data_IF_815907709348
#
_entry.id   IF_815907709348
#
_cell.length_a   1.000
_cell.length_b   1.000
_cell.length_c   1.000
_cell.angle_alpha   90.00
_cell.angle_beta   90.00
_cell.angle_gamma   90.00
#
_symmetry.space_group_name_H-M   'P 1'
#
loop_
_entity.id
_entity.type
_entity.pdbx_description
1 polymer ?
#
# COMPACT_ATOMS: atom_id res chain seq x y z
N UNK A 1 0.27 13.67 -3.36
CA UNK A 1 1.48 12.89 -2.81
C UNK A 1 1.49 11.97 -3.44
N UNK A 2 0.34 11.18 -3.50
CA UNK A 2 0.19 9.98 -4.22
C UNK A 2 0.55 9.46 -5.42
N UNK A 3 -0.09 10.64 -6.18
CA UNK A 3 0.43 10.72 -7.92
C UNK A 3 1.74 10.93 -8.21
N UNK A 4 2.93 11.64 -7.18
CA UNK A 4 4.61 11.83 -7.36
C UNK A 4 4.99 10.58 -6.58
N UNK A 5 4.17 9.83 -5.87
CA UNK A 5 4.93 8.66 -5.03
C UNK A 5 4.75 7.28 -6.68
N UNK A 6 3.66 7.61 -7.10
CA UNK A 6 3.50 6.63 -8.25
C UNK A 6 4.02 7.07 -8.89
N UNK A 7 4.28 7.77 -9.58
CA UNK A 7 4.82 8.17 -11.23
C UNK A 7 6.68 8.12 -10.19
N UNK A 8 7.22 8.46 -9.24
CA UNK A 8 8.94 8.02 -8.92
C UNK A 8 8.77 6.30 -9.17
N UNK A 9 7.76 5.78 -8.56
CA UNK A 9 7.97 3.88 -8.56
C UNK A 9 7.83 3.68 -9.89
N UNK A 10 7.09 3.66 -10.50
CA UNK A 10 7.32 3.74 -12.30
C UNK A 10 8.66 4.09 -12.90
N UNK A 11 9.17 5.27 -12.46
CA UNK A 11 10.14 5.99 -13.31
C UNK A 11 11.55 5.29 -12.99
N UNK A 12 11.62 4.71 -11.72
CA UNK A 12 12.52 3.92 -10.74
C UNK A 12 12.52 2.27 -11.98
N UNK A 13 11.15 1.80 -11.46
CA UNK A 13 11.26 0.31 -12.78
C UNK A 13 11.75 0.70 -13.87
N UNK A 14 11.89 1.66 -13.96
CA UNK A 14 12.22 1.85 -16.17
C UNK A 14 13.77 2.11 -15.80
N UNK A 15 14.63 2.37 -14.61
CA UNK A 15 15.90 2.80 -14.55
C UNK A 15 17.05 1.59 -14.69
N UNK A 16 17.98 1.30 -15.30
CA UNK A 16 18.73 0.22 -14.67
C UNK A 16 19.46 0.53 -13.50
N UNK A 17 20.16 -0.28 -12.49
CA UNK A 17 20.24 -0.31 -11.60
C UNK A 17 21.42 0.35 -10.93
N UNK A 18 22.36 0.84 -11.65
CA UNK A 18 23.84 0.97 -11.15
C UNK A 18 24.11 2.65 -10.85
N UNK A 19 23.38 2.97 -12.11
CA UNK A 19 23.58 4.98 -11.77
C UNK A 19 21.55 5.40 -11.11
N UNK A 20 20.74 4.42 -11.21
CA UNK A 20 19.28 4.65 -10.88
C UNK A 20 19.26 5.18 -9.36
N UNK A 21 20.06 4.19 -8.30
CA UNK A 21 19.64 4.57 -6.54
C UNK A 21 20.70 5.47 -6.26
N UNK A 22 21.77 6.10 -6.66
CA UNK A 22 22.34 7.00 -6.30
C UNK A 22 21.49 8.11 -6.75
N UNK A 23 21.09 8.34 -8.20
CA UNK A 23 19.84 9.41 -8.67
C UNK A 23 18.74 9.42 -8.17
N UNK A 24 18.22 8.22 -7.67
CA UNK A 24 17.12 8.44 -6.71
C UNK A 24 17.40 8.92 -5.62
N UNK A 25 18.17 8.76 -4.85
CA UNK A 25 18.32 9.33 -3.05
C UNK A 25 18.60 10.50 -3.33
N UNK A 26 19.62 11.16 -4.10
CA UNK A 26 19.86 12.42 -4.39
C UNK A 26 18.23 13.53 -5.20
N UNK A 27 17.89 12.55 -5.72
CA UNK A 27 16.40 13.21 -6.26
C UNK A 27 15.22 13.53 -5.27
N UNK A 28 14.95 11.99 -4.74
CA UNK A 28 14.02 12.09 -3.53
C UNK A 28 14.57 13.36 -2.61
N UNK A 29 15.70 13.30 -2.00
CA UNK A 29 16.40 14.44 -0.76
C UNK A 29 15.74 15.93 -1.64
N UNK A 30 16.24 16.49 -2.69
CA UNK A 30 16.39 17.67 -3.38
C UNK A 30 14.62 17.80 -3.11
N UNK A 31 13.83 17.04 -3.57
CA UNK A 31 12.77 17.21 -4.08
C UNK A 31 11.76 17.44 -2.90
N UNK A 32 12.21 16.49 -2.01
CA UNK A 32 11.69 17.00 -0.54
C UNK A 32 11.98 17.75 0.02
N UNK A 33 13.10 18.26 0.29
CA UNK A 33 13.97 19.70 0.59
C UNK A 33 12.82 20.93 -0.18
N UNK A 34 12.63 20.90 -1.48
CA UNK A 34 11.92 21.83 -2.13
C UNK A 34 10.40 21.74 -1.94
N UNK A 35 9.89 20.88 -1.42
CA UNK A 35 8.40 20.21 -1.29
C UNK A 35 8.03 21.19 -0.09
N UNK A 36 9.08 21.43 0.82
CA UNK A 36 8.59 21.90 1.66
C UNK A 36 8.99 23.49 2.00
N UNK A 37 10.05 23.66 1.55
CA UNK A 37 10.37 25.00 1.00
C UNK A 37 9.60 26.13 0.19
N UNK A 38 8.99 25.62 -0.57
CA UNK A 38 7.87 26.11 -1.78
C UNK A 38 6.71 26.25 -1.07
N UNK A 39 6.24 25.95 0.12
CA UNK A 39 4.80 25.67 0.87
C UNK A 39 3.82 24.66 0.67
N UNK A 40 4.31 23.95 -0.32
CA UNK A 40 3.38 23.24 -1.16
C UNK A 40 2.91 22.08 -0.32
N UNK A 41 3.80 21.47 0.41
CA UNK A 41 3.18 20.28 1.30
C UNK A 41 3.82 20.95 3.06
N UNK A 42 3.41 20.28 4.52
CA UNK A 42 3.90 20.80 5.59
C UNK A 42 4.68 19.43 5.94
N UNK A 43 6.28 19.49 6.52
CA UNK A 43 6.58 18.49 6.86
C UNK A 43 6.42 17.32 7.58
N UNK A 44 5.19 17.66 8.24
CA UNK A 44 4.47 16.28 8.96
C UNK A 44 3.84 15.50 7.55
N UNK A 45 2.98 15.83 6.72
CA UNK A 45 2.64 15.39 6.06
C UNK A 45 2.93 14.58 5.17
N UNK A 46 4.80 15.27 4.93
CA UNK A 46 5.81 14.32 3.98
C UNK A 46 5.85 12.97 5.03
N UNK A 47 6.16 13.56 6.16
CA UNK A 47 6.53 12.14 7.14
C UNK A 47 5.42 11.43 7.93
N UNK A 48 4.24 11.24 7.30
CA UNK A 48 2.81 10.38 7.06
C UNK A 48 3.14 9.68 5.73
N UNK A 49 3.43 10.25 5.44
CA UNK A 49 3.67 9.59 3.25
C UNK A 49 4.76 8.95 3.51
N UNK A 50 5.83 8.62 4.23
CA UNK A 50 6.91 8.24 4.12
C UNK A 50 6.27 7.06 4.83
N UNK A 51 6.07 7.00 6.14
CA UNK A 51 5.30 5.69 6.96
C UNK A 51 4.45 5.04 6.18
N UNK A 52 3.20 5.28 5.31
CA UNK A 52 2.93 4.97 4.64
C UNK A 52 2.64 4.09 3.23
N UNK A 53 3.85 4.89 3.07
CA UNK A 53 4.62 4.17 2.03
C UNK A 53 5.49 3.16 1.88
N UNK A 54 5.97 2.90 2.98
CA UNK A 54 6.97 2.00 3.54
C UNK A 54 6.01 0.75 4.12
N UNK A 55 4.98 1.25 4.27
CA UNK A 55 4.19 0.25 5.45
C UNK A 55 3.45 -0.77 3.48
N UNK A 56 3.07 0.53 2.85
CA UNK A 56 2.51 -0.13 1.10
C UNK A 56 3.49 -1.71 0.61
N UNK A 57 5.10 -1.62 1.12
CA UNK A 57 5.59 -2.79 0.71
C UNK A 57 5.70 -3.91 1.89
N UNK A 58 5.06 -4.02 3.15
CA UNK A 58 4.61 -5.28 3.69
C UNK A 58 3.67 -6.01 3.13
N UNK A 59 2.87 -5.16 2.22
CA UNK A 59 1.37 -5.95 1.43
C UNK A 59 2.14 -7.04 0.52
N UNK A 60 2.14 -8.80 0.81
CA UNK A 60 2.47 -9.89 -0.01
C UNK A 60 1.36 -9.94 -1.24
N UNK A 61 0.49 -9.37 -1.45
CA UNK A 61 -0.59 -9.16 -2.39
C UNK A 61 -0.43 -8.62 -3.52
N UNK A 62 0.02 -8.75 -4.55
CA UNK A 62 -0.50 -7.77 -5.64
C UNK A 62 -1.60 -7.20 -6.08
N UNK A 63 -2.77 -8.20 -6.27
CA UNK A 63 -3.91 -7.45 -6.18
C UNK A 63 -4.62 -6.79 -5.34
N UNK A 64 -3.81 -7.00 -3.96
CA UNK A 64 -5.14 -6.40 -3.15
C UNK A 64 -4.28 -5.19 -3.05
N UNK A 65 -3.04 -4.94 -3.02
CA UNK A 65 -2.08 -3.67 -3.40
C UNK A 65 -2.70 -2.80 -4.63
N UNK A 66 -3.18 -3.74 -5.58
CA UNK A 66 -3.74 -2.38 -6.84
C UNK A 66 -5.12 -2.33 -6.27
N UNK A 67 -6.10 -2.62 -5.66
CA UNK A 67 -7.22 -2.83 -5.01
C UNK A 67 -7.48 -1.44 -4.22
N UNK A 68 -6.70 -1.69 -2.99
CA UNK A 68 -6.17 -0.20 -2.37
C UNK A 68 -5.39 0.69 -2.84
N UNK A 69 -5.06 1.30 -4.01
CA UNK A 69 -4.10 1.62 -4.63
C UNK A 69 -5.64 2.64 -5.53
N UNK A 70 -6.09 1.82 -5.64
CA UNK A 70 -7.49 2.25 -6.78
C UNK A 70 -8.43 3.03 -5.86
N UNK A 71 -8.66 2.52 -4.61
CA UNK A 71 -9.49 2.97 -3.33
C UNK A 71 -8.86 4.25 -2.71
N UNK A 72 -7.80 3.93 -2.66
CA UNK A 72 -7.42 5.43 -1.76
C UNK A 72 -6.98 6.63 -3.48
N UNK A 73 -7.17 6.32 -4.38
CA UNK A 73 -7.19 7.10 -5.15
C UNK A 73 -8.94 8.21 -5.55
N UNK A 74 -9.94 6.96 -5.50
CA UNK A 74 -11.29 7.30 -5.26
C UNK A 74 -11.60 8.11 -3.70
N UNK A 75 -10.70 7.91 -3.01
CA UNK A 75 -11.07 8.62 -1.50
C UNK A 75 -10.35 9.77 -1.79
N UNK A 76 -9.42 10.07 -2.68
CA UNK A 76 -8.64 11.33 -2.57
C UNK A 76 -10.04 12.45 -3.40
N UNK A 77 -10.45 11.90 -4.38
CA UNK A 77 -11.28 12.60 -5.54
C UNK A 77 -12.57 12.52 -4.83
N UNK A 78 -13.09 12.09 -3.78
CA UNK A 78 -14.02 12.31 -2.84
C UNK A 78 -14.12 13.28 -1.54
N UNK A 79 -12.77 13.25 -1.10
CA UNK A 79 -12.34 13.78 -0.49
C UNK A 79 -11.69 15.12 -0.89
N UNK A 80 -11.34 15.69 -2.17
CA UNK A 80 -11.11 16.77 -3.28
C UNK A 80 -12.93 17.67 -3.21
N UNK A 81 -13.98 16.74 -3.46
CA UNK A 81 -14.93 17.26 -3.80
C UNK A 81 -15.96 17.54 -2.63
N UNK A 82 -16.24 16.23 -1.42
CA UNK A 82 -16.80 16.63 -0.16
C UNK A 82 -16.33 16.99 1.19
N UNK A 83 -15.01 17.41 0.97
CA UNK A 83 -13.87 17.22 2.19
C UNK A 83 -13.99 16.60 3.39
N UNK A 84 -14.42 16.71 4.18
CA UNK A 84 -14.22 15.58 5.58
C UNK A 84 -15.48 14.57 5.32
N UNK A 85 -16.43 14.66 4.90
CA UNK A 85 -17.19 14.21 4.74
C UNK A 85 -17.23 12.95 3.55
N UNK A 86 -16.49 13.57 2.72
CA UNK A 86 -16.07 12.56 1.44
C UNK A 86 -15.32 11.36 2.24
N UNK A 87 -14.49 11.83 2.79
CA UNK A 87 -13.28 11.24 3.77
C UNK A 87 -13.65 10.14 4.72
N UNK A 88 -15.01 10.34 5.83
CA UNK A 88 -15.43 9.42 6.24
C UNK A 88 -16.05 8.45 5.35
N UNK A 89 -16.91 9.19 4.74
CA UNK A 89 -17.56 7.80 3.49
C UNK A 89 -16.56 6.90 3.14
N UNK A 90 -16.00 7.57 1.82
CA UNK A 90 -14.82 6.74 1.67
C UNK A 90 -14.12 5.49 2.65
N UNK A 91 -13.93 6.05 3.36
CA UNK A 91 -13.25 4.96 4.33
C UNK A 91 -14.16 3.65 4.78
N UNK A 92 -15.33 4.23 4.88
CA UNK A 92 -16.29 3.07 4.97
C UNK A 92 -16.54 2.69 3.93
N UNK A 93 -16.49 3.46 2.58
CA UNK A 93 -16.67 2.19 1.42
C UNK A 93 -15.44 1.32 1.51
N UNK A 94 -14.33 1.66 1.55
CA UNK A 94 -12.91 1.23 1.74
C UNK A 94 -13.11 -0.15 2.10
N UNK A 95 -12.96 0.17 3.54
CA UNK A 95 -13.37 -0.90 4.53
C UNK A 95 -14.64 -2.34 4.47
N UNK A 96 -16.00 -1.83 3.47
CA UNK A 96 -16.76 -2.25 3.06
C UNK A 96 -16.22 -3.21 1.94
N UNK A 97 -15.56 -2.63 1.22
CA UNK A 97 -15.10 -3.26 -0.22
C UNK A 97 -14.06 -4.44 0.10
N UNK A 98 -13.06 -4.04 1.50
CA UNK A 98 -12.48 -5.10 1.88
C UNK A 98 -12.87 -5.63 2.44
N UNK A 99 -14.10 -6.09 3.20
CA UNK A 99 -14.74 -7.06 3.55
C UNK A 99 -15.80 -7.82 2.81
N UNK A 100 -16.27 -7.34 1.90
CA UNK A 100 -16.94 -7.33 0.55
C UNK A 100 -16.23 -8.23 -0.60
N UNK A 101 -15.01 -8.03 -0.84
CA UNK A 101 -13.98 -8.37 -2.00
C UNK A 101 -13.63 -9.86 -1.53
N UNK A 102 -14.73 -10.92 -1.70
CA UNK A 102 -14.32 -12.43 -1.78
C UNK A 102 -13.25 -12.84 -2.63
N UNK A 103 -12.07 -13.48 -2.73
CA UNK A 103 -11.29 -14.00 -3.73
C UNK A 103 -12.30 -15.18 -4.40
N UNK A 104 -11.44 -14.98 -5.46
CA UNK A 104 -12.66 -16.55 -6.56
C UNK A 104 -12.40 -17.60 -6.41
N UNK A 105 -11.06 -18.07 -5.35
CA UNK A 105 -10.61 -19.41 -5.09
C UNK A 105 -10.90 -19.72 -3.39
N UNK A 106 -12.22 -19.35 -2.90
CA UNK A 106 -12.90 -19.47 -1.85
C UNK A 106 -12.25 -19.67 -0.37
N UNK A 107 -11.41 -18.64 -0.15
CA UNK A 107 -10.34 -18.17 0.59
C UNK A 107 -10.52 -16.40 1.01
N UNK A 108 -11.21 -15.97 2.01
CA UNK A 108 -11.09 -14.43 1.69
C UNK A 108 -9.76 -13.87 2.18
N UNK A 109 -9.58 -12.83 1.51
CA UNK A 109 -8.47 -12.08 1.93
C UNK A 109 -8.20 -11.26 3.44
N UNK A 110 -9.05 -11.61 3.96
CA UNK A 110 -9.19 -11.22 4.98
C UNK A 110 -8.97 -12.46 6.10
N UNK A 111 -8.36 -13.60 5.76
CA UNK A 111 -8.08 -14.59 6.62
C UNK A 111 -6.27 -13.99 7.23
N UNK A 112 -6.61 -13.42 8.06
CA UNK A 112 -6.63 -13.93 9.40
C UNK A 112 -7.81 -13.20 10.10
N UNK A 113 -7.99 -11.79 9.84
CA UNK A 113 -8.84 -11.31 10.70
C UNK A 113 -10.27 -11.18 11.10
N UNK A 114 -11.26 -12.17 9.89
CA UNK A 114 -12.31 -12.88 10.12
C UNK A 114 -12.34 -13.92 9.14
N UNK A 115 -12.59 -14.90 9.94
CA UNK A 115 -12.97 -15.40 11.52
C UNK A 115 -11.28 -14.96 12.16
N UNK A 116 -11.30 -14.57 12.99
CA UNK A 116 -10.21 -14.14 14.05
C UNK A 116 -9.49 -15.22 14.69
N UNK A 117 -8.79 -15.81 13.28
CA UNK A 117 -7.55 -16.95 13.64
C UNK A 117 -6.22 -16.81 14.68
N UNK A 118 -5.80 -16.69 15.66
CA UNK A 118 -4.76 -16.18 16.20
C UNK A 118 -3.37 -17.16 15.25
N UNK A 119 -3.70 -18.08 15.56
CA UNK A 119 -3.17 -18.97 14.69
C UNK A 119 -2.41 -18.75 13.62
N UNK A 120 -3.26 -18.34 12.36
CA UNK A 120 -2.99 -17.77 11.14
C UNK A 120 -2.42 -16.15 11.12
N UNK A 121 -2.59 -15.53 12.21
CA UNK A 121 -1.89 -14.31 12.09
C UNK A 121 -0.36 -14.49 12.92
N UNK A 122 -0.56 -15.40 13.74
CA UNK A 122 1.15 -15.62 14.66
C UNK A 122 2.39 -16.60 13.45
N UNK A 123 1.33 -17.45 12.56
CA UNK A 123 2.45 -17.82 11.40
C UNK A 123 2.44 -16.82 10.31
N UNK A 124 1.71 -16.26 10.14
CA UNK A 124 2.09 -14.95 9.34
C UNK A 124 3.05 -13.91 10.08
N UNK A 125 3.30 -13.27 10.83
CA UNK A 125 4.27 -13.06 12.08
C UNK A 125 5.57 -13.41 11.46
N UNK A 126 5.48 -14.81 11.89
CA UNK A 126 6.38 -15.65 12.49
C UNK A 126 7.38 -16.15 11.42
N UNK A 127 6.32 -15.93 9.99
CA UNK A 127 6.93 -16.57 8.62
C UNK A 127 7.63 -18.02 8.38
N UNK A 128 6.70 -18.80 9.80
CA UNK A 128 7.05 -20.39 9.00
C UNK A 128 6.91 -20.51 7.66
N UNK A 129 8.27 -21.00 7.53
CA UNK A 129 8.67 -21.51 6.27
C UNK A 129 7.38 -22.86 5.78
N UNK A 130 6.66 -21.98 4.62
CA UNK A 130 6.14 -23.33 4.04
C UNK A 130 6.67 -24.23 3.72
N UNK A 131 6.79 -25.84 4.18
CA UNK A 131 7.49 -26.70 4.78
C UNK A 131 7.04 -27.66 3.01
N UNK A 132 7.48 -27.15 1.74
CA UNK A 132 7.62 -27.73 0.64
C UNK A 132 7.50 -29.48 0.62
N UNK A 133 6.11 -30.38 0.38
CA UNK A 133 6.24 -31.12 -0.44
C UNK A 133 6.32 -32.81 0.08
N UNK A 134 5.73 -33.38 0.60
CA UNK A 134 5.69 -34.93 0.18
C UNK A 134 4.07 -35.51 1.45
N UNK A 135 2.85 -36.00 0.47
CA UNK A 135 2.79 -37.24 0.16
C UNK A 135 1.89 -37.90 -0.74
N UNK A 136 2.39 -38.12 -1.45
CA UNK A 136 1.54 -38.89 -2.76
C UNK A 136 0.43 -40.32 -1.84
N UNK A 137 -0.92 -40.19 -2.30
CA UNK A 137 -2.00 -40.99 -2.45
C UNK A 137 -2.14 -41.66 -3.54
N UNK A 138 -1.96 -42.88 -3.63
CA UNK A 138 -2.17 -43.75 -4.19
C UNK A 138 -3.77 -44.43 -5.01
#
# INVERSE_FOLDING_TARGET
MEIAVDALKLASLNTPGSLGMSLSVVGALILGDFAIKTGWFVPETILYMAIVSLGSFAQSSVELGFALKICTMLLLILTGIFGVWGFIAGIIITFLLIATNRTIEGQSYLYPLYPFDRIALMRQIFRTPIRSSKNNKN
#
